data_IF_200038002423
#
_entry.id   IF_200038002423
#
_cell.length_a   1.000
_cell.length_b   1.000
_cell.length_c   1.000
_cell.angle_alpha   90.00
_cell.angle_beta   90.00
_cell.angle_gamma   90.00
#
_symmetry.space_group_name_H-M   'P 1'
#
loop_
_entity.id
_entity.type
_entity.pdbx_description
1 polymer ?
#
# COMPACT_ATOMS: atom_id res chain seq x y z
N UNK A 1 14.01 51.39 -16.86
CA UNK A 1 15.12 51.71 -17.63
C UNK A 1 16.38 52.17 -16.84
N UNK A 2 17.11 50.96 -16.69
CA UNK A 2 18.48 51.36 -16.55
C UNK A 2 18.88 49.63 -16.98
N UNK A 3 20.24 49.98 -18.54
CA UNK A 3 20.64 48.75 -18.74
C UNK A 3 21.79 48.52 -18.68
N UNK A 4 22.17 47.43 -17.78
CA UNK A 4 23.64 46.95 -17.49
C UNK A 4 23.86 45.79 -18.82
N UNK A 5 24.74 46.46 -19.52
CA UNK A 5 25.44 45.84 -20.50
C UNK A 5 26.87 45.12 -19.51
N UNK A 6 27.02 43.67 -19.26
CA UNK A 6 28.65 42.86 -19.53
C UNK A 6 28.83 42.10 -20.28
N UNK A 7 30.06 42.74 -20.62
CA UNK A 7 30.55 42.19 -22.05
C UNK A 7 30.99 40.60 -21.83
N UNK A 8 30.98 40.11 -22.89
CA UNK A 8 31.16 38.71 -22.97
C UNK A 8 32.76 38.78 -23.57
N UNK A 9 33.59 37.87 -22.71
CA UNK A 9 34.78 37.52 -22.84
C UNK A 9 35.43 36.30 -22.96
N UNK A 10 36.00 36.57 -24.24
CA UNK A 10 36.37 35.27 -25.06
C UNK A 10 37.74 34.86 -24.74
N UNK A 11 38.07 33.86 -23.64
CA UNK A 11 38.91 32.99 -23.61
C UNK A 11 39.28 31.99 -24.26
N UNK A 12 40.26 31.98 -25.95
CA UNK A 12 40.30 30.99 -26.52
C UNK A 12 41.74 30.27 -25.89
N UNK A 13 41.80 29.34 -25.22
CA UNK A 13 42.15 28.53 -24.75
C UNK A 13 42.85 27.57 -25.73
N UNK A 14 43.88 27.66 -26.84
CA UNK A 14 44.91 26.73 -27.45
C UNK A 14 44.77 25.28 -26.57
N UNK A 15 43.86 24.16 -26.91
CA UNK A 15 43.82 22.63 -26.70
C UNK A 15 45.10 22.22 -27.60
N UNK A 16 46.64 21.67 -26.58
CA UNK A 16 46.97 21.02 -27.70
C UNK A 16 46.81 19.39 -27.78
N UNK A 17 46.38 19.17 -29.05
CA UNK A 17 45.88 18.31 -29.27
C UNK A 17 47.09 16.74 -29.47
N UNK A 18 47.27 16.46 -28.14
CA UNK A 18 48.18 15.30 -28.00
C UNK A 18 47.45 13.98 -28.61
N UNK A 19 47.68 14.04 -29.83
CA UNK A 19 47.28 12.30 -30.36
C UNK A 19 47.57 11.20 -29.87
N UNK A 20 46.33 10.81 -28.93
CA UNK A 20 46.48 9.28 -28.36
C UNK A 20 46.09 8.46 -29.35
N UNK A 21 47.43 7.61 -29.52
CA UNK A 21 47.05 6.90 -30.24
C UNK A 21 46.36 5.64 -29.82
N UNK A 22 45.10 5.36 -30.11
CA UNK A 22 44.43 4.53 -30.46
C UNK A 22 44.52 3.02 -30.36
N UNK A 23 45.45 2.38 -29.69
CA UNK A 23 46.03 0.93 -30.44
C UNK A 23 44.44 1.12 -30.09
N UNK A 24 44.35 -0.16 -31.65
CA UNK A 24 43.05 -1.08 -32.15
C UNK A 24 43.50 -2.48 -31.50
N UNK A 25 43.14 -2.19 -29.73
CA UNK A 25 43.57 -3.78 -29.55
C UNK A 25 42.56 -5.31 -30.02
N UNK A 26 43.05 -5.61 -30.53
CA UNK A 26 42.06 -6.72 -31.36
C UNK A 26 41.05 -7.07 -29.94
N UNK A 27 40.25 -7.51 -30.63
CA UNK A 27 39.08 -8.17 -29.62
C UNK A 27 39.42 -9.54 -29.13
N UNK A 28 39.61 -9.16 -27.55
CA UNK A 28 39.91 -10.67 -26.44
C UNK A 28 39.23 -11.04 -26.77
N UNK A 29 39.05 -12.68 -26.59
CA UNK A 29 37.82 -13.72 -26.82
C UNK A 29 37.27 -13.26 -25.57
N UNK A 30 36.02 -12.51 -25.85
CA UNK A 30 34.97 -12.35 -24.78
C UNK A 30 34.77 -14.13 -24.17
N UNK A 31 35.80 -14.22 -23.00
CA UNK A 31 35.68 -15.27 -22.29
C UNK A 31 34.13 -15.60 -21.51
N UNK A 32 33.22 -16.36 -22.13
CA UNK A 32 32.05 -16.57 -21.66
C UNK A 32 31.92 -17.27 -20.02
N UNK A 33 31.80 -16.72 -19.23
CA UNK A 33 31.28 -16.79 -18.16
C UNK A 33 30.68 -18.36 -17.52
N UNK A 34 31.33 -19.64 -17.68
CA UNK A 34 30.22 -20.84 -17.87
C UNK A 34 30.66 -21.56 -16.60
N UNK A 35 30.87 -20.71 -15.75
CA UNK A 35 31.29 -21.49 -14.05
C UNK A 35 30.11 -20.11 -13.32
N UNK A 36 29.81 -20.39 -12.31
CA UNK A 36 29.40 -19.77 -10.98
C UNK A 36 28.02 -19.59 -10.78
N UNK A 37 27.42 -18.40 -10.43
CA UNK A 37 26.19 -18.18 -10.30
C UNK A 37 25.27 -17.87 -11.56
N UNK A 38 25.57 -17.47 -12.07
CA UNK A 38 25.44 -16.35 -13.47
C UNK A 38 24.88 -17.74 -14.56
N UNK A 39 25.09 -18.82 -14.31
CA UNK A 39 25.08 -20.20 -14.85
C UNK A 39 24.02 -20.98 -14.25
N UNK A 40 23.49 -20.84 -13.19
CA UNK A 40 22.64 -21.26 -12.43
C UNK A 40 21.25 -21.63 -13.29
N UNK A 41 20.55 -22.63 -13.32
CA UNK A 41 19.32 -22.59 -13.54
C UNK A 41 17.87 -21.64 -13.04
N UNK A 42 17.36 -20.70 -14.01
CA UNK A 42 16.32 -20.00 -12.91
C UNK A 42 15.30 -20.30 -12.13
N UNK A 43 15.63 -21.32 -11.93
CA UNK A 43 14.70 -22.09 -10.93
C UNK A 43 15.90 -21.87 -9.37
N UNK A 44 16.98 -22.88 -9.18
CA UNK A 44 17.98 -22.29 -8.56
C UNK A 44 18.44 -20.52 -8.45
N UNK A 45 17.62 -19.88 -8.85
CA UNK A 45 18.19 -18.57 -8.92
C UNK A 45 16.99 -17.79 -8.23
N UNK A 46 16.18 -18.06 -8.86
CA UNK A 46 14.49 -18.03 -7.97
C UNK A 46 14.71 -18.54 -6.56
N UNK A 47 15.19 -19.99 -6.35
CA UNK A 47 14.73 -20.54 -4.53
C UNK A 47 16.28 -19.36 -3.44
N UNK A 48 17.53 -18.81 -4.53
CA UNK A 48 18.40 -18.11 -3.59
C UNK A 48 17.15 -16.34 -3.25
N UNK A 49 16.77 -16.05 -4.43
CA UNK A 49 15.86 -14.83 -4.15
C UNK A 49 14.70 -15.37 -3.31
N UNK A 50 14.43 -15.88 -3.21
CA UNK A 50 13.41 -16.73 -2.08
C UNK A 50 13.68 -16.35 -0.42
N UNK A 51 15.13 -16.56 -0.63
CA UNK A 51 16.12 -16.00 0.90
C UNK A 51 16.14 -14.51 1.33
N UNK A 52 15.80 -13.87 0.25
CA UNK A 52 15.23 -12.79 0.70
C UNK A 52 13.75 -12.62 0.54
N UNK A 53 13.12 -12.26 1.75
CA UNK A 53 11.94 -12.33 1.78
C UNK A 53 11.38 -11.22 1.43
N UNK A 54 10.55 -11.27 0.02
CA UNK A 54 9.71 -10.35 -0.02
C UNK A 54 8.66 -10.00 1.61
N UNK A 55 8.96 -9.03 2.23
CA UNK A 55 7.83 -8.78 2.76
C UNK A 55 6.62 -8.41 2.35
N UNK A 56 6.41 -9.25 1.75
CA UNK A 56 4.68 -9.63 1.69
C UNK A 56 4.59 -8.76 2.71
N UNK A 57 3.66 -7.54 2.14
CA UNK A 57 2.66 -6.82 3.37
C UNK A 57 1.97 -7.24 4.15
N UNK A 58 2.20 -7.73 5.33
CA UNK A 58 1.08 -8.30 6.41
C UNK A 58 0.22 -7.19 6.14
N UNK A 59 -0.97 -7.51 5.61
CA UNK A 59 -2.29 -6.89 6.26
C UNK A 59 -2.46 -6.33 7.66
N UNK A 60 -2.45 -7.10 8.67
CA UNK A 60 -2.56 -7.51 9.76
C UNK A 60 -1.22 -6.52 10.77
N UNK A 61 0.17 -6.34 10.14
CA UNK A 61 1.15 -6.17 10.73
C UNK A 61 1.21 -4.20 11.42
N UNK A 62 1.40 -4.06 12.72
CA UNK A 62 1.37 -3.03 13.46
C UNK A 62 2.39 -1.98 12.86
N UNK A 63 2.00 -0.69 13.29
CA UNK A 63 2.95 0.40 12.47
C UNK A 63 4.44 0.74 13.18
N UNK A 64 4.69 0.05 14.45
CA UNK A 64 5.88 0.04 14.81
C UNK A 64 7.11 -0.79 13.80
N UNK A 65 6.36 -1.95 13.66
CA UNK A 65 7.12 -2.93 12.65
C UNK A 65 7.04 -2.54 10.98
N UNK A 66 6.37 -1.44 10.90
CA UNK A 66 6.51 -0.87 9.52
C UNK A 66 8.16 -0.12 9.11
N UNK A 67 8.91 0.39 10.51
CA UNK A 67 10.01 1.03 10.44
C UNK A 67 10.81 -0.35 9.86
N UNK A 68 11.07 -1.14 11.22
CA UNK A 68 11.83 -2.58 10.62
C UNK A 68 11.71 -2.75 9.34
N UNK A 69 10.66 -3.32 9.07
CA UNK A 69 10.24 -3.79 7.77
C UNK A 69 10.42 -2.62 6.34
N UNK A 70 10.38 -1.44 6.45
CA UNK A 70 10.75 -0.43 5.33
C UNK A 70 12.11 -0.74 5.37
N UNK A 71 13.25 -1.10 6.08
CA UNK A 71 15.25 -1.47 6.07
C UNK A 71 15.09 -2.66 5.64
N UNK A 72 14.19 -3.56 5.70
CA UNK A 72 14.41 -4.86 5.36
C UNK A 72 14.33 -5.13 3.94
N UNK A 73 12.89 -3.80 3.32
CA UNK A 73 12.39 -3.83 2.01
C UNK A 73 13.25 -3.08 1.48
N UNK A 74 14.30 -2.37 1.46
CA UNK A 74 15.29 -1.18 1.25
C UNK A 74 16.22 -2.08 0.98
N UNK A 75 16.99 -3.25 2.07
CA UNK A 75 18.09 -4.10 2.04
C UNK A 75 18.18 -5.01 0.53
N UNK A 76 16.65 -5.90 1.23
CA UNK A 76 16.33 -6.48 -0.09
C UNK A 76 16.59 -5.93 -1.80
N UNK A 77 16.03 -4.42 -1.97
CA UNK A 77 15.87 -4.13 -3.21
C UNK A 77 17.11 -3.50 -2.92
N UNK A 78 18.49 -3.15 -2.21
CA UNK A 78 19.78 -2.98 -2.87
C UNK A 78 20.38 -4.40 -2.72
N UNK A 79 20.02 -5.03 -2.19
CA UNK A 79 20.84 -6.62 -2.68
C UNK A 79 20.71 -7.36 -4.24
N UNK A 80 19.47 -7.06 -4.18
CA UNK A 80 18.90 -7.45 -5.55
C UNK A 80 19.43 -6.19 -6.71
N UNK A 81 19.78 -5.11 -6.81
CA UNK A 81 20.61 -4.29 -7.88
C UNK A 81 22.02 -4.49 -7.41
N UNK A 82 22.43 -4.77 -6.64
CA UNK A 82 23.71 -5.24 -6.26
C UNK A 82 24.02 -6.57 -7.42
N UNK A 83 23.44 -7.54 -6.99
CA UNK A 83 23.27 -8.72 -7.33
C UNK A 83 23.18 -8.92 -9.29
N UNK A 84 22.59 -8.04 -9.48
CA UNK A 84 21.90 -7.22 -10.67
C UNK A 84 22.97 -6.72 -11.85
N UNK A 85 23.83 -5.88 -11.08
CA UNK A 85 25.13 -5.40 -11.35
C UNK A 85 26.34 -6.10 -11.65
N UNK A 86 26.23 -7.39 -11.33
CA UNK A 86 28.11 -8.44 -11.12
C UNK A 86 27.90 -8.88 -13.00
N UNK A 87 27.02 -9.17 -13.47
CA UNK A 87 27.16 -9.54 -15.12
C UNK A 87 25.73 -9.29 -15.69
N UNK A 88 25.29 -9.44 -17.00
CA UNK A 88 24.39 -9.50 -17.83
C UNK A 88 23.44 -10.39 -17.83
N UNK A 89 23.50 -11.53 -17.18
CA UNK A 89 22.79 -12.83 -17.03
C UNK A 89 21.62 -12.26 -16.22
N UNK A 90 22.29 -12.19 -14.71
CA UNK A 90 22.32 -11.90 -13.31
C UNK A 90 21.21 -10.60 -13.72
N UNK A 91 21.91 -9.68 -14.48
CA UNK A 91 21.00 -8.45 -14.80
C UNK A 91 19.79 -9.01 -15.20
N UNK A 92 19.73 -9.04 -16.25
CA UNK A 92 18.44 -9.94 -17.11
C UNK A 92 17.63 -10.26 -16.44
N UNK A 93 17.84 -11.39 -15.44
CA UNK A 93 17.00 -12.31 -14.46
C UNK A 93 16.66 -11.33 -13.65
N UNK A 94 17.47 -10.74 -13.31
CA UNK A 94 16.87 -9.79 -11.60
C UNK A 94 16.29 -8.48 -11.77
N UNK A 95 16.68 -8.34 -12.96
CA UNK A 95 15.58 -7.30 -13.65
C UNK A 95 14.43 -6.29 -13.24
N UNK A 96 13.26 -7.55 -13.71
CA UNK A 96 12.03 -7.94 -13.13
C UNK A 96 11.95 -8.13 -11.50
N UNK A 97 12.59 -8.08 -10.78
CA UNK A 97 12.37 -8.90 -9.09
C UNK A 97 12.70 -7.20 -8.62
N UNK A 98 13.82 -6.45 -9.14
CA UNK A 98 14.04 -5.10 -8.81
C UNK A 98 13.12 -4.16 -8.72
N UNK A 99 12.87 -4.20 -9.83
CA UNK A 99 11.63 -3.37 -10.39
C UNK A 99 10.15 -3.85 -10.54
N UNK A 100 9.74 -4.82 -9.73
CA UNK A 100 8.58 -5.35 -9.54
C UNK A 100 7.67 -4.47 -9.02
N UNK A 101 8.40 -3.31 -7.73
CA UNK A 101 8.05 -2.44 -6.75
C UNK A 101 8.99 -1.28 -6.69
N UNK A 102 7.52 -0.41 -7.13
CA UNK A 102 7.87 1.13 -6.26
C UNK A 102 7.94 1.68 -5.09
N UNK A 103 9.09 1.71 -4.58
CA UNK A 103 8.53 2.25 -3.00
C UNK A 103 9.68 3.17 -2.77
N UNK A 104 8.78 4.41 -2.33
CA UNK A 104 9.34 5.63 -1.69
C UNK A 104 8.96 6.11 -0.37
N UNK A 105 9.56 6.01 0.94
CA UNK A 105 8.81 5.86 2.06
C UNK A 105 10.12 7.34 2.60
N UNK A 106 9.75 7.71 4.03
CA UNK A 106 10.73 8.20 5.16
C UNK A 106 11.43 7.35 5.87
N UNK A 107 12.58 7.68 5.88
CA UNK A 107 14.39 6.95 5.92
C UNK A 107 14.73 6.04 5.34
N UNK A 108 14.32 6.10 3.99
CA UNK A 108 14.80 5.39 2.51
C UNK A 108 16.15 6.05 2.39
N UNK A 109 17.08 5.28 2.11
CA UNK A 109 18.93 6.03 1.54
C UNK A 109 18.45 5.65 0.12
N UNK A 110 19.07 6.89 -0.44
CA UNK A 110 19.44 7.23 -1.41
C UNK A 110 20.19 7.61 -1.89
N UNK A 111 20.89 7.32 -3.26
CA UNK A 111 21.99 7.68 -3.62
C UNK A 111 22.15 9.18 -4.04
N UNK A 112 22.82 9.82 -2.72
CA UNK A 112 23.75 11.57 -2.93
C UNK A 112 24.15 11.88 -3.95
N UNK A 113 24.08 12.80 -4.59
CA UNK A 113 24.41 13.51 -5.81
C UNK A 113 26.33 13.52 -5.97
N UNK A 114 26.98 13.53 -4.76
CA UNK A 114 27.88 12.99 -3.93
C UNK A 114 28.25 11.94 -3.74
N UNK A 115 27.46 11.39 -4.34
CA UNK A 115 27.95 9.49 -3.80
C UNK A 115 27.65 8.98 -2.14
N UNK A 116 27.45 9.69 -1.65
CA UNK A 116 27.39 9.57 -0.17
C UNK A 116 25.76 9.13 0.23
N UNK A 117 25.46 8.08 0.42
CA UNK A 117 24.23 7.58 0.82
C UNK A 117 23.32 8.49 1.70
N UNK A 118 22.33 9.47 0.99
CA UNK A 118 21.66 10.52 2.09
C UNK A 118 20.15 9.96 2.78
N UNK A 119 19.32 9.72 3.90
CA UNK A 119 18.45 9.32 3.86
C UNK A 119 17.15 10.50 3.93
N UNK A 120 16.32 9.54 3.31
CA UNK A 120 15.02 10.42 2.61
C UNK A 120 14.58 11.02 3.91
N UNK A 121 14.68 12.27 4.41
CA UNK A 121 13.55 12.74 5.58
C UNK A 121 13.01 13.80 5.19
N UNK A 122 13.28 14.93 4.04
CA UNK A 122 13.20 15.75 3.73
C UNK A 122 11.72 15.88 2.26
N UNK A 123 10.53 16.59 2.79
CA UNK A 123 9.57 16.28 2.13
C UNK A 123 9.87 16.33 0.65
N UNK A 124 10.62 17.41 -0.16
CA UNK A 124 11.06 17.54 -1.44
C UNK A 124 11.86 16.16 -1.86
N UNK A 125 12.49 15.75 -0.97
CA UNK A 125 13.59 14.54 -1.15
C UNK A 125 12.55 13.26 -1.68
N UNK A 126 11.82 13.08 -1.13
CA UNK A 126 10.10 11.80 -1.15
C UNK A 126 10.13 12.14 -2.55
N UNK A 127 9.29 13.28 -2.92
CA UNK A 127 8.69 13.79 -4.12
C UNK A 127 9.92 13.27 -5.37
N UNK A 128 10.92 14.23 -5.01
CA UNK A 128 11.76 13.87 -6.32
C UNK A 128 12.06 12.45 -6.66
N UNK A 129 12.52 11.51 -5.43
CA UNK A 129 12.86 10.45 -5.66
C UNK A 129 11.70 9.45 -6.35
N UNK A 130 10.55 9.68 -5.88
CA UNK A 130 9.45 9.24 -6.56
C UNK A 130 9.26 9.58 -7.78
N UNK A 131 9.59 10.92 -8.23
CA UNK A 131 9.39 11.10 -10.03
C UNK A 131 10.56 10.82 -10.59
N UNK A 132 11.96 10.91 -9.56
CA UNK A 132 12.57 9.53 -10.30
C UNK A 132 12.51 8.01 -10.89
N UNK A 133 11.80 7.91 -9.82
CA UNK A 133 11.52 6.39 -9.98
C UNK A 133 10.35 5.97 -11.19
N UNK A 134 9.28 7.21 -11.23
CA UNK A 134 8.07 6.88 -11.92
C UNK A 134 9.17 7.49 -13.64
N UNK A 135 9.52 8.39 -13.58
CA UNK A 135 10.79 8.83 -14.71
C UNK A 135 11.44 7.41 -15.45
N UNK A 136 12.33 7.13 -14.61
CA UNK A 136 13.09 5.74 -14.97
C UNK A 136 11.79 4.71 -15.76
N UNK A 137 10.64 3.89 -15.39
CA UNK A 137 10.12 3.42 -15.21
C UNK A 137 9.09 3.97 -17.20
N UNK A 138 9.01 4.85 -17.01
CA UNK A 138 7.61 5.13 -17.88
C UNK A 138 8.72 6.36 -19.19
N UNK A 139 9.65 6.56 -18.96
CA UNK A 139 10.74 7.11 -19.81
C UNK A 139 11.47 7.01 -20.41
N UNK A 140 12.23 6.30 -19.71
CA UNK A 140 13.89 5.68 -19.79
C UNK A 140 14.05 4.70 -19.93
N UNK A 141 13.17 3.27 -19.46
CA UNK A 141 12.75 2.13 -19.69
C UNK A 141 11.87 1.79 -19.44
N UNK A 142 10.49 2.21 -20.81
CA UNK A 142 9.33 1.79 -20.44
C UNK A 142 9.11 0.04 -20.18
N UNK A 143 9.86 -0.46 -20.32
CA UNK A 143 9.99 -1.81 -20.88
C UNK A 143 9.14 -2.42 -19.01
N UNK A 144 10.29 -1.61 -18.21
CA UNK A 144 9.93 -1.81 -16.78
C UNK A 144 8.38 -1.76 -16.34
N UNK A 145 7.66 -1.20 -16.78
CA UNK A 145 6.57 -0.86 -16.54
C UNK A 145 5.48 -1.99 -16.34
N UNK A 146 5.97 -3.00 -17.55
CA UNK A 146 5.49 -4.22 -17.39
C UNK A 146 5.52 -5.14 -16.17
N UNK A 147 6.70 -5.00 -15.51
CA UNK A 147 6.80 -5.55 -13.98
C UNK A 147 6.69 -5.01 -13.05
N UNK A 148 5.72 -3.98 -12.70
CA UNK A 148 5.19 -2.94 -11.78
C UNK A 148 4.00 -3.72 -11.38
N UNK A 149 3.98 -4.50 -10.09
CA UNK A 149 2.90 -5.43 -9.51
C UNK A 149 2.22 -4.41 -7.91
N UNK A 150 2.97 -3.39 -7.87
CA UNK A 150 3.12 -3.31 -6.28
C UNK A 150 3.77 -1.70 -6.64
N UNK A 151 2.73 -0.41 -5.62
CA UNK A 151 3.40 1.19 -5.29
C UNK A 151 3.35 0.85 -4.05
N UNK A 152 4.32 1.51 -3.29
CA UNK A 152 4.08 1.92 -2.23
C UNK A 152 4.67 2.95 -1.78
N UNK A 153 4.29 4.48 -1.51
CA UNK A 153 4.66 5.64 -1.43
C UNK A 153 4.21 6.70 -0.56
N UNK A 154 4.88 6.97 0.15
CA UNK A 154 4.49 8.20 0.98
C UNK A 154 5.25 9.54 0.17
N UNK A 155 3.73 10.51 0.19
CA UNK A 155 3.52 11.96 -0.15
C UNK A 155 2.96 12.66 1.23
N UNK A 156 4.15 13.99 0.72
CA UNK A 156 3.98 14.92 1.69
C UNK A 156 3.51 16.35 1.35
N UNK A 157 3.26 17.22 1.89
CA UNK A 157 2.22 18.32 1.68
C UNK A 157 2.48 18.99 0.21
N UNK A 158 3.51 19.50 0.80
CA UNK A 158 4.27 21.02 -0.42
C UNK A 158 4.15 20.62 -1.94
N UNK A 159 3.77 19.55 -2.29
CA UNK A 159 3.65 18.96 -3.78
C UNK A 159 2.99 17.87 -4.18
N UNK A 160 1.79 17.85 -3.20
CA UNK A 160 0.98 16.56 -3.20
C UNK A 160 0.67 16.62 -4.98
N UNK A 161 -0.26 17.37 -5.37
CA UNK A 161 -0.82 18.03 -6.72
C UNK A 161 0.22 17.76 -7.34
N UNK A 162 0.97 17.77 -7.76
CA UNK A 162 2.12 17.56 -8.70
C UNK A 162 2.50 16.15 -8.77
N UNK A 163 2.84 15.57 -7.54
CA UNK A 163 3.00 14.41 -7.09
C UNK A 163 2.23 13.56 -7.82
N UNK A 164 0.53 13.62 -6.82
CA UNK A 164 -0.31 12.55 -7.14
C UNK A 164 -0.62 13.03 -9.16
N UNK A 165 -0.43 13.51 -9.57
CA UNK A 165 -1.07 13.93 -11.10
C UNK A 165 0.24 12.86 -12.11
N UNK A 166 1.58 12.76 -11.44
CA UNK A 166 2.21 12.17 -12.19
C UNK A 166 2.30 10.91 -11.98
N UNK A 167 1.56 10.51 -10.92
CA UNK A 167 1.50 9.33 -9.96
C UNK A 167 0.82 8.31 -11.04
N UNK A 168 -0.65 9.18 -10.86
CA UNK A 168 -1.70 8.73 -11.85
C UNK A 168 -1.57 8.20 -12.90
N UNK A 169 -0.82 9.27 -13.87
CA UNK A 169 -0.15 9.06 -15.48
C UNK A 169 0.69 8.20 -15.18
N UNK A 170 1.62 7.53 -14.50
CA UNK A 170 2.36 6.14 -14.32
C UNK A 170 1.67 4.93 -13.83
N UNK A 171 0.68 4.99 -13.51
CA UNK A 171 -0.24 4.19 -12.89
C UNK A 171 -1.05 3.81 -14.26
N UNK A 172 -1.25 4.80 -15.04
CA UNK A 172 -2.24 4.11 -16.40
C UNK A 172 -1.28 3.26 -17.39
N UNK A 173 0.09 3.48 -17.24
CA UNK A 173 1.22 2.81 -17.99
C UNK A 173 1.61 1.33 -17.34
N UNK A 174 0.91 0.79 -15.83
CA UNK A 174 1.85 -0.09 -15.16
C UNK A 174 0.20 -1.07 -15.28
N UNK A 175 0.85 -2.24 -16.14
CA UNK A 175 -0.63 -3.03 -16.44
C UNK A 175 -0.84 -4.20 -15.60
N UNK A 176 -0.02 -4.55 -15.08
CA UNK A 176 0.63 -5.58 -14.10
C UNK A 176 0.32 -5.07 -12.10
N UNK A 177 -0.06 -3.79 -12.51
CA UNK A 177 0.53 -3.19 -10.72
C UNK A 177 -1.59 -3.82 -10.25
N UNK A 178 -1.00 -4.31 -9.33
CA UNK A 178 -2.66 -5.12 -8.29
C UNK A 178 -2.88 -4.56 -7.19
N UNK A 179 -1.34 -3.78 -6.59
CA UNK A 179 -1.21 -3.09 -4.84
C UNK A 179 -0.54 -1.88 -5.31
N UNK A 180 -1.58 -1.14 -4.41
CA UNK A 180 -1.49 0.45 -4.39
C UNK A 180 -1.67 0.96 -2.89
N UNK A 181 -0.25 1.51 -2.13
CA UNK A 181 -0.43 2.14 -0.94
C UNK A 181 0.26 3.50 -0.98
N UNK A 182 -0.58 4.34 -0.65
CA UNK A 182 -0.59 6.11 -0.29
C UNK A 182 -0.61 6.23 0.68
N UNK A 183 0.61 6.74 1.59
CA UNK A 183 0.34 7.31 2.95
C UNK A 183 0.72 8.63 2.50
N UNK A 184 -0.24 10.13 2.74
CA UNK A 184 -0.24 11.31 2.62
C UNK A 184 -0.17 11.84 3.66
N UNK A 185 0.97 12.78 4.59
CA UNK A 185 1.12 13.49 5.39
C UNK A 185 0.71 15.13 5.30
N UNK A 186 -0.55 15.57 5.02
CA UNK A 186 -1.09 16.36 5.19
C UNK A 186 -1.13 17.52 6.27
N UNK A 187 -0.18 17.96 7.10
CA UNK A 187 -0.67 18.58 8.00
C UNK A 187 -1.05 20.11 7.45
N UNK A 188 -1.62 20.25 6.40
CA UNK A 188 -1.77 21.89 5.93
C UNK A 188 -2.68 22.28 5.09
N UNK A 189 -3.86 21.21 4.08
CA UNK A 189 -4.40 21.06 3.52
C UNK A 189 -5.54 20.19 4.01
N UNK A 190 -6.87 21.21 3.84
CA UNK A 190 -8.19 20.66 3.87
C UNK A 190 -8.86 19.22 3.94
N UNK A 191 -9.87 18.32 3.96
CA UNK A 191 -10.12 17.36 3.56
C UNK A 191 -10.79 17.64 2.26
N UNK A 192 -11.70 18.58 2.76
CA UNK A 192 -12.04 19.15 0.92
C UNK A 192 -11.06 19.65 -0.57
N UNK A 193 -10.22 19.84 0.10
CA UNK A 193 -8.98 20.66 -0.99
C UNK A 193 -8.03 19.33 -1.40
N UNK A 194 -8.18 18.29 -0.05
CA UNK A 194 -7.42 16.92 -0.87
C UNK A 194 -8.43 16.20 -1.83
N UNK A 195 -9.48 15.95 -1.61
CA UNK A 195 -10.61 15.36 -2.28
C UNK A 195 -10.54 16.39 -4.14
N UNK A 196 -10.67 17.11 -3.75
CA UNK A 196 -10.26 18.37 -5.21
C UNK A 196 -9.06 18.21 -5.88
N UNK A 197 -8.26 18.04 -4.78
CA UNK A 197 -6.69 17.30 -5.66
C UNK A 197 -6.26 16.22 -6.05
N UNK A 198 -6.95 15.10 -5.45
CA UNK A 198 -7.43 13.73 -5.91
C UNK A 198 -8.35 13.72 -7.20
N UNK A 199 -9.14 13.89 -6.92
CA UNK A 199 -9.90 14.12 -8.05
C UNK A 199 -9.76 15.24 -9.83
N UNK A 200 -8.61 15.76 -9.50
CA UNK A 200 -8.30 16.40 -10.52
C UNK A 200 -7.17 15.93 -10.92
N UNK A 201 -6.15 14.84 -10.56
CA UNK A 201 -5.32 14.47 -10.61
C UNK A 201 -5.27 13.00 -10.96
N UNK A 202 -6.22 11.92 -10.66
CA UNK A 202 -7.38 10.42 -11.15
C UNK A 202 -8.04 11.41 -12.10
N UNK A 203 -9.12 11.92 -12.22
CA UNK A 203 -9.82 12.44 -12.95
C UNK A 203 -9.64 12.14 -14.41
N UNK A 204 -8.78 12.07 -15.22
CA UNK A 204 -8.36 12.10 -16.34
C UNK A 204 -8.10 10.85 -17.02
N UNK A 205 -8.11 9.62 -16.11
CA UNK A 205 -7.87 8.40 -16.25
C UNK A 205 -8.85 7.69 -15.68
N UNK A 206 -10.36 7.93 -15.73
CA UNK A 206 -11.69 7.58 -15.31
C UNK A 206 -11.51 6.39 -14.31
N UNK A 207 -10.84 5.42 -14.36
CA UNK A 207 -10.23 4.24 -14.06
C UNK A 207 -9.24 3.29 -14.03
N UNK A 208 -9.04 3.14 -12.72
CA UNK A 208 -7.42 2.01 -12.82
C UNK A 208 -8.14 0.16 -12.31
N UNK A 209 -9.30 -0.40 -13.09
CA UNK A 209 -9.20 -1.66 -12.32
C UNK A 209 -8.66 -3.11 -12.27
N UNK A 210 -7.43 -2.78 -12.52
CA UNK A 210 -5.92 -3.62 -12.50
C UNK A 210 -5.52 -3.63 -11.01
N UNK A 211 -5.62 -2.75 -10.08
CA UNK A 211 -5.51 -2.19 -8.83
C UNK A 211 -6.33 -3.15 -7.91
N UNK A 212 -6.40 -4.17 -7.14
CA UNK A 212 -7.42 -4.91 -6.17
C UNK A 212 -6.84 -4.88 -4.79
N UNK A 213 -5.75 -4.42 -4.58
CA UNK A 213 -4.85 -4.32 -2.97
C UNK A 213 -4.83 -2.68 -2.54
N UNK A 214 -5.71 -1.82 -1.82
CA UNK A 214 -5.47 -0.63 -1.50
C UNK A 214 -5.00 -0.06 -0.08
N UNK A 215 -4.33 0.39 -0.04
CA UNK A 215 -3.76 0.73 1.59
C UNK A 215 -3.51 2.11 1.34
N UNK A 216 -4.87 2.99 2.02
CA UNK A 216 -4.78 4.34 2.09
C UNK A 216 -5.00 4.98 3.60
N UNK A 217 -4.56 6.18 3.56
CA UNK A 217 -5.16 7.18 5.04
C UNK A 217 -6.69 7.20 4.84
N UNK A 218 -7.56 7.43 5.89
CA UNK A 218 -8.89 7.52 5.88
C UNK A 218 -9.49 9.06 5.02
N UNK A 219 -8.63 9.90 4.83
CA UNK A 219 -8.26 11.44 4.29
C UNK A 219 -8.47 11.15 2.78
N UNK A 220 -7.75 10.14 2.17
CA UNK A 220 -7.79 9.70 0.93
C UNK A 220 -8.92 8.81 0.32
N UNK A 221 -9.88 8.99 0.77
CA UNK A 221 -11.05 7.58 0.45
C UNK A 221 -11.61 8.00 -1.06
N UNK A 222 -11.59 9.61 -1.63
CA UNK A 222 -11.79 9.80 -2.71
C UNK A 222 -10.81 9.16 -3.65
N UNK A 223 -9.90 8.07 -3.72
CA UNK A 223 -9.22 7.26 -4.50
C UNK A 223 -10.19 6.77 -5.15
N UNK A 224 -10.88 5.90 -3.86
CA UNK A 224 -11.62 4.68 -4.25
C UNK A 224 -12.96 4.52 -5.18
N UNK A 225 -13.26 5.96 -5.53
CA UNK A 225 -13.58 6.13 -7.32
C UNK A 225 -13.25 5.62 -8.57
N UNK A 226 -11.42 5.68 -8.25
CA UNK A 226 -10.57 5.41 -9.35
C UNK A 226 -10.56 3.74 -8.81
N UNK A 227 -10.75 3.32 -8.60
CA UNK A 227 -10.56 2.13 -7.99
C UNK A 227 -11.31 0.92 -8.32
N UNK A 228 -12.08 1.18 -9.13
CA UNK A 228 -13.68 -0.07 -9.30
C UNK A 228 -13.20 -1.47 -9.02
N UNK A 229 -11.80 -1.73 -9.68
CA UNK A 229 -11.14 -3.33 -9.38
C UNK A 229 -10.85 -3.75 -7.85
N UNK A 230 -10.90 -2.96 -7.08
CA UNK A 230 -10.80 -3.30 -5.58
C UNK A 230 -11.30 -4.75 -4.97
N UNK A 231 -10.65 -5.45 -4.43
CA UNK A 231 -11.12 -6.65 -3.68
C UNK A 231 -10.45 -6.39 -2.07
N UNK A 232 -9.16 -5.45 -1.96
CA UNK A 232 -8.93 -5.45 -0.59
C UNK A 232 -8.60 -3.95 -0.29
N UNK A 233 -9.13 -3.35 0.29
CA UNK A 233 -9.37 -1.98 1.33
C UNK A 233 -8.89 -2.22 2.78
N UNK A 234 -7.32 -1.55 3.02
CA UNK A 234 -7.19 -1.11 4.54
C UNK A 234 -6.96 0.28 4.47
N UNK A 235 -7.79 1.23 5.46
CA UNK A 235 -7.97 2.51 5.94
C UNK A 235 -6.45 2.28 6.87
N UNK A 236 -5.80 3.62 6.93
CA UNK A 236 -4.53 3.74 7.74
C UNK A 236 -5.25 4.68 8.82
N UNK A 237 -4.89 4.85 9.89
CA UNK A 237 -5.01 6.24 10.59
C UNK A 237 -3.91 7.27 10.41
N UNK A 238 -3.74 8.15 10.81
CA UNK A 238 -2.91 8.97 10.62
C UNK A 238 -2.84 9.26 12.04
N UNK A 239 -1.79 9.23 12.77
CA UNK A 239 -1.12 9.40 14.57
C UNK A 239 -1.62 10.81 14.67
N UNK A 240 -2.02 11.61 13.97
CA UNK A 240 -1.68 12.93 14.52
C UNK A 240 -3.30 13.82 14.94
N UNK A 241 -4.50 12.96 15.08
CA UNK A 241 -5.70 13.75 14.52
C UNK A 241 -6.64 12.49 15.36
N UNK A 242 -7.25 12.72 16.70
CA UNK A 242 -7.99 11.79 17.33
C UNK A 242 -9.49 12.66 17.79
N UNK A 243 -9.81 13.82 16.15
CA UNK A 243 -10.78 14.58 15.54
C UNK A 243 -11.68 14.17 14.28
N UNK A 244 -11.91 12.61 14.24
CA UNK A 244 -12.72 12.66 12.95
C UNK A 244 -13.86 12.02 12.60
N UNK A 245 -14.63 12.19 13.51
CA UNK A 245 -16.07 11.68 13.91
C UNK A 245 -16.44 11.97 12.33
N UNK A 246 -16.43 13.13 11.54
CA UNK A 246 -16.85 13.28 9.90
C UNK A 246 -16.69 12.86 9.10
N UNK A 247 -15.47 12.25 8.87
CA UNK A 247 -14.97 11.61 7.84
C UNK A 247 -14.81 10.37 7.69
N UNK A 248 -15.49 9.33 8.54
CA UNK A 248 -14.78 7.99 8.47
C UNK A 248 -16.72 7.47 8.13
N UNK A 249 -17.52 8.50 8.04
CA UNK A 249 -18.98 8.68 6.95
C UNK A 249 -18.44 7.75 5.68
N UNK A 250 -17.82 8.98 4.92
CA UNK A 250 -17.60 9.50 3.77
C UNK A 250 -16.87 8.34 3.52
N UNK A 251 -16.24 7.37 3.61
CA UNK A 251 -15.33 5.91 3.44
C UNK A 251 -16.62 4.72 3.02
N UNK A 252 -18.13 4.76 4.02
CA UNK A 252 -18.83 4.43 3.70
C UNK A 252 -19.23 4.68 2.26
N UNK A 253 -19.76 5.91 1.96
CA UNK A 253 -20.19 6.67 0.50
C UNK A 253 -19.39 6.15 -1.02
N UNK A 254 -17.89 5.62 -0.70
CA UNK A 254 -17.44 5.06 -1.55
C UNK A 254 -17.56 3.56 -1.70
N UNK A 255 -18.17 2.77 -0.89
CA UNK A 255 -18.81 1.75 -1.18
C UNK A 255 -19.12 1.29 -2.94
N UNK A 256 -20.22 1.88 -2.84
CA UNK A 256 -20.77 2.12 -4.03
C UNK A 256 -19.67 2.18 -6.06
N UNK A 257 -18.66 3.12 -5.32
CA UNK A 257 -17.69 2.81 -6.19
C UNK A 257 -16.77 1.44 -6.11
N UNK A 258 -16.67 0.82 -5.35
CA UNK A 258 -15.75 -0.78 -5.12
C UNK A 258 -17.20 -1.64 -4.80
N UNK A 259 -17.82 -2.11 -6.17
CA UNK A 259 -18.50 -3.80 -5.76
C UNK A 259 -18.14 -4.72 -5.74
N UNK A 260 -16.55 -4.91 -5.97
CA UNK A 260 -15.84 -6.13 -5.80
C UNK A 260 -15.20 -6.60 -4.16
N UNK A 261 -15.37 -5.41 -3.83
CA UNK A 261 -14.98 -5.25 -2.32
C UNK A 261 -15.33 -6.80 -1.52
N UNK A 262 -14.07 -7.72 -1.08
CA UNK A 262 -14.06 -8.62 -0.46
C UNK A 262 -13.62 -8.94 1.20
N UNK A 263 -12.54 -7.76 1.51
CA UNK A 263 -11.69 -7.81 2.31
C UNK A 263 -11.65 -5.88 2.81
N UNK A 264 -12.47 -5.75 4.08
CA UNK A 264 -11.74 -4.57 4.01
C UNK A 264 -11.53 -4.41 5.81
N UNK A 265 -10.65 -3.46 5.77
CA UNK A 265 -9.94 -3.11 7.16
C UNK A 265 -10.10 -1.82 7.70
N UNK A 266 -10.80 -1.39 8.78
CA UNK A 266 -11.18 -0.34 9.15
C UNK A 266 -11.14 0.28 10.96
N UNK A 267 -10.57 1.59 10.66
CA UNK A 267 -10.52 2.12 11.98
C UNK A 267 -11.68 2.69 12.42
N UNK A 268 -12.23 2.46 13.95
CA UNK A 268 -13.61 3.07 14.48
C UNK A 268 -12.89 3.86 15.70
N UNK A 269 -13.08 5.01 15.76
CA UNK A 269 -12.57 6.38 16.84
C UNK A 269 -13.51 6.07 17.89
N UNK A 270 -13.43 6.74 19.29
CA UNK A 270 -14.28 6.70 20.31
C UNK A 270 -15.26 7.87 19.78
N UNK A 271 -16.45 6.98 20.14
CA UNK A 271 -17.64 7.91 20.61
C UNK A 271 -18.57 8.48 19.13
N UNK A 272 -18.34 7.78 18.24
CA UNK A 272 -19.38 7.37 17.20
C UNK A 272 -20.68 7.18 17.21
N UNK A 273 -21.81 7.97 17.21
CA UNK A 273 -22.97 7.74 17.12
C UNK A 273 -22.92 6.73 15.42
N UNK A 274 -22.90 6.03 15.44
CA UNK A 274 -22.89 5.43 13.98
C UNK A 274 -24.43 6.21 13.29
N UNK A 275 -24.37 6.84 12.15
CA UNK A 275 -25.47 7.04 11.36
C UNK A 275 -26.48 5.84 11.36
N UNK A 276 -27.93 6.50 11.41
CA UNK A 276 -28.74 5.20 11.59
C UNK A 276 -28.61 4.32 10.11
N UNK A 277 -28.90 3.10 10.00
CA UNK A 277 -28.64 1.85 9.24
C UNK A 277 -29.06 2.31 7.45
N UNK A 278 -30.02 2.60 6.99
CA UNK A 278 -30.53 2.51 5.83
C UNK A 278 -29.00 2.80 4.99
N UNK A 279 -27.80 3.12 5.54
CA UNK A 279 -27.01 3.85 4.23
C UNK A 279 -26.23 2.96 4.06
N UNK A 280 -25.53 2.06 4.86
CA UNK A 280 -24.50 0.74 4.80
C UNK A 280 -25.04 -0.40 4.18
N UNK A 281 -25.96 -0.78 4.27
CA UNK A 281 -27.19 -2.07 3.70
C UNK A 281 -27.05 -2.49 2.19
N UNK A 282 -26.62 -1.57 1.48
CA UNK A 282 -26.56 -1.82 -0.23
C UNK A 282 -25.11 -2.18 -1.00
N UNK A 283 -24.46 -1.28 0.07
CA UNK A 283 -22.78 -0.86 -0.72
C UNK A 283 -21.75 -2.15 -0.45
N UNK A 284 -21.72 -2.92 0.09
CA UNK A 284 -20.51 -4.06 -0.17
C UNK A 284 -20.95 -5.87 -0.33
N UNK A 285 -21.96 -5.76 -1.17
CA UNK A 285 -22.73 -7.32 -1.45
C UNK A 285 -21.50 -8.10 -2.06
N UNK A 286 -20.25 -8.18 -1.72
CA UNK A 286 -19.24 -9.31 -1.72
C UNK A 286 -18.16 -9.14 -0.21
N UNK A 287 -18.46 -8.56 -0.01
CA UNK A 287 -17.68 -8.45 1.16
C UNK A 287 -17.68 -9.63 2.48
N UNK A 288 -16.52 -10.38 2.14
CA UNK A 288 -16.51 -12.00 3.04
C UNK A 288 -15.46 -11.76 4.46
N UNK A 289 -14.89 -10.67 4.25
CA UNK A 289 -13.45 -10.74 5.63
C UNK A 289 -13.57 -9.08 5.70
N UNK A 290 -13.99 -8.70 7.43
CA UNK A 290 -13.92 -7.49 7.97
C UNK A 290 -13.23 -7.34 9.09
N UNK A 291 -12.11 -6.22 8.80
CA UNK A 291 -11.29 -6.28 10.23
C UNK A 291 -11.50 -4.71 10.83
N UNK A 292 -11.83 -4.81 12.07
CA UNK A 292 -12.45 -3.92 12.52
C UNK A 292 -11.38 -3.52 13.97
N UNK A 293 -10.65 -2.30 13.49
CA UNK A 293 -9.82 -1.27 14.57
C UNK A 293 -10.23 -0.75 15.50
N UNK A 294 -10.47 -0.88 16.66
CA UNK A 294 -11.12 -0.17 17.97
C UNK A 294 -9.42 1.02 18.92
N UNK A 295 -9.55 2.21 18.70
CA UNK A 295 -8.70 3.06 19.54
C UNK A 295 -9.36 3.23 21.00
N UNK A 296 -10.71 3.61 21.06
CA UNK A 296 -11.30 3.52 22.40
C UNK A 296 -12.77 3.05 22.13
N UNK A 297 -13.91 2.67 23.31
CA UNK A 297 -14.45 1.79 23.78
C UNK A 297 -16.16 2.13 22.78
N UNK A 298 -16.99 1.58 22.89
CA UNK A 298 -18.55 1.93 22.88
C UNK A 298 -19.14 1.76 21.58
N UNK A 299 -19.51 0.75 20.52
CA UNK A 299 -20.02 0.80 19.54
C UNK A 299 -21.45 -0.06 19.10
N UNK A 300 -22.45 0.05 18.62
CA UNK A 300 -23.27 -0.48 17.98
C UNK A 300 -23.00 -0.77 16.69
N UNK A 301 -22.43 -2.33 16.49
CA UNK A 301 -21.90 -3.09 14.93
C UNK A 301 -23.22 -3.07 14.77
N UNK A 302 -24.34 -4.04 15.41
CA UNK A 302 -25.58 -4.97 15.16
C UNK A 302 -25.84 -4.15 13.63
N UNK A 303 -26.36 -3.04 13.49
CA UNK A 303 -26.54 -2.62 12.02
C UNK A 303 -25.50 -2.29 10.51
N UNK A 304 -24.43 -2.45 11.27
CA UNK A 304 -23.62 -2.56 10.23
C UNK A 304 -23.52 -4.31 9.54
N UNK A 305 -23.39 -4.75 10.51
CA UNK A 305 -22.68 -6.52 10.01
C UNK A 305 -23.90 -6.78 9.42
N UNK A 306 -25.52 -6.62 9.99
CA UNK A 306 -26.89 -7.73 9.75
C UNK A 306 -26.74 -7.34 8.09
N UNK A 307 -25.94 -6.30 7.59
CA UNK A 307 -26.35 -6.36 6.37
C UNK A 307 -24.99 -6.69 5.29
N UNK A 308 -24.19 -7.07 5.79
CA UNK A 308 -22.56 -8.19 5.56
C UNK A 308 -23.46 -9.61 5.22
N UNK A 309 -24.34 -10.04 3.73
CA UNK A 309 -25.16 -10.73 3.59
C UNK A 309 -23.65 -12.35 3.28
N UNK A 310 -22.96 -11.81 3.03
CA UNK A 310 -21.69 -12.69 2.93
C UNK A 310 -20.66 -12.66 4.01
N UNK A 311 -20.46 -11.91 4.92
CA UNK A 311 -19.44 -12.40 5.90
C UNK A 311 -19.10 -13.63 6.28
N UNK A 312 -17.93 -13.95 6.12
CA UNK A 312 -17.12 -14.91 6.65
C UNK A 312 -16.59 -14.69 7.92
N UNK A 313 -15.76 -13.52 8.08
CA UNK A 313 -14.72 -13.53 9.40
C UNK A 313 -15.05 -12.00 9.66
N UNK A 314 -14.78 -12.14 11.13
CA UNK A 314 -14.76 -10.77 11.47
C UNK A 314 -13.51 -10.85 12.22
N UNK A 315 -12.08 -9.86 11.95
CA UNK A 315 -11.21 -9.84 12.97
C UNK A 315 -11.10 -8.34 14.06
N UNK A 316 -11.49 -8.53 15.10
CA UNK A 316 -11.35 -7.78 16.15
C UNK A 316 -9.73 -7.45 16.58
N UNK A 317 -9.80 -5.66 16.89
CA UNK A 317 -7.96 -5.77 16.60
C UNK A 317 -7.74 -4.09 18.02
N UNK A 318 -7.49 -4.19 18.72
CA UNK A 318 -7.65 -3.28 19.78
C UNK A 318 -6.09 -2.31 19.66
N UNK A 319 -6.21 -1.22 19.12
CA UNK A 319 -5.19 -0.68 18.86
C UNK A 319 -3.90 -0.56 19.64
N UNK A 320 -4.40 0.64 20.70
CA UNK A 320 -3.81 1.33 21.87
C UNK A 320 -3.90 1.41 22.65
N UNK A 321 -5.50 1.36 23.27
CA UNK A 321 -5.97 1.25 24.24
C UNK A 321 -6.55 0.10 24.59
N UNK A 322 -5.97 -0.51 26.31
CA UNK A 322 -7.06 -1.85 26.28
C UNK A 322 -8.53 -1.36 26.39
N UNK A 323 -9.29 -1.94 26.32
CA UNK A 323 -10.98 -1.85 26.69
C UNK A 323 -11.22 -2.42 27.86
N UNK A 324 -11.86 -1.82 28.32
CA UNK A 324 -12.63 -2.35 29.39
C UNK A 324 -13.31 -3.68 29.18
N UNK A 325 -13.04 -4.93 29.98
CA UNK A 325 -13.29 -6.36 29.88
C UNK A 325 -15.09 -6.55 29.43
N UNK A 326 -16.10 -5.39 30.22
CA UNK A 326 -17.13 -5.56 30.16
C UNK A 326 -17.59 -4.76 28.74
N UNK A 327 -16.92 -3.99 28.32
CA UNK A 327 -17.25 -3.35 27.00
C UNK A 327 -16.69 -4.47 25.63
N UNK A 328 -15.50 -4.91 26.17
CA UNK A 328 -15.09 -6.29 25.13
C UNK A 328 -16.15 -7.03 24.69
N UNK A 329 -16.18 -7.81 26.20
CA UNK A 329 -17.40 -9.13 25.98
C UNK A 329 -18.46 -8.65 25.31
N UNK A 330 -19.25 -7.40 25.78
CA UNK A 330 -20.40 -6.74 24.62
C UNK A 330 -20.69 -7.03 23.17
N UNK A 331 -19.01 -6.46 23.14
CA UNK A 331 -18.81 -6.06 21.60
C UNK A 331 -18.62 -7.56 21.10
N UNK A 332 -17.90 -8.82 21.74
CA UNK A 332 -17.98 -9.83 21.16
C UNK A 332 -19.32 -10.23 21.18
N UNK A 333 -19.94 -10.43 22.24
CA UNK A 333 -21.37 -10.59 22.24
C UNK A 333 -21.95 -10.04 20.52
N UNK A 334 -21.46 -8.66 20.69
CA UNK A 334 -22.57 -8.15 19.89
C UNK A 334 -22.28 -8.84 18.53
N UNK A 335 -21.14 -9.07 18.14
CA UNK A 335 -20.55 -9.37 16.81
C UNK A 335 -20.95 -11.08 16.63
N UNK A 336 -20.82 -11.96 17.89
CA UNK A 336 -20.93 -13.63 17.62
C UNK A 336 -22.58 -13.52 17.01
N UNK A 337 -23.32 -12.47 17.80
CA UNK A 337 -24.83 -12.52 17.85
C UNK A 337 -25.41 -12.36 16.11
N UNK A 338 -24.31 -11.40 15.39
CA UNK A 338 -25.27 -10.99 14.28
C UNK A 338 -24.42 -11.88 13.61
N UNK A 339 -23.31 -12.59 13.41
CA UNK A 339 -22.91 -13.60 12.67
C UNK A 339 -23.66 -14.90 12.78
N UNK A 340 -24.14 -15.22 13.73
CA UNK A 340 -24.50 -16.50 14.24
C UNK A 340 -26.12 -16.06 13.18
N UNK A 341 -27.04 -15.22 13.64
CA UNK A 341 -27.76 -14.79 12.37
C UNK A 341 -27.85 -14.76 10.89
N UNK A 342 -26.46 -14.56 10.61
CA UNK A 342 -26.19 -14.47 9.45
C UNK A 342 -26.04 -16.05 9.00
N UNK A 343 -25.03 -16.59 9.53
CA UNK A 343 -24.84 -18.28 9.04
C UNK A 343 -26.31 -18.96 8.65
N UNK A 344 -26.87 -18.22 10.19
CA UNK A 344 -28.47 -19.13 10.11
C UNK A 344 -28.99 -18.95 8.41
N UNK A 345 -28.61 -17.65 7.38
CA UNK A 345 -29.25 -17.25 6.70
C UNK A 345 -29.01 -18.30 5.66
N UNK A 346 -27.78 -17.95 5.39
CA UNK A 346 -26.21 -18.32 4.49
C UNK A 346 -26.03 -19.77 4.41
N UNK A 347 -25.70 -20.18 5.70
CA UNK A 347 -25.23 -21.78 5.90
C UNK A 347 -23.82 -21.91 5.33
N UNK A 348 -22.81 -20.72 5.92
CA UNK A 348 -21.87 -20.33 5.71
C UNK A 348 -21.03 -20.94 7.05
N UNK A 349 -20.20 -21.37 7.57
CA UNK A 349 -18.80 -21.54 8.57
C UNK A 349 -18.77 -19.91 9.16
N UNK A 350 -18.88 -20.06 9.89
CA UNK A 350 -18.14 -18.15 10.35
C UNK A 350 -17.31 -18.33 11.35
N UNK A 351 -16.40 -16.88 11.79
CA UNK A 351 -14.99 -17.06 12.55
C UNK A 351 -14.68 -15.93 12.86
N UNK A 352 -14.83 -15.80 14.29
CA UNK A 352 -14.28 -14.28 14.92
C UNK A 352 -12.47 -14.40 15.05
N UNK A 353 -12.22 -13.27 14.83
CA UNK A 353 -10.63 -13.57 15.08
C UNK A 353 -10.29 -12.65 16.18
N UNK A 354 -9.99 -12.73 17.27
CA UNK A 354 -9.36 -11.37 18.42
C UNK A 354 -8.20 -11.74 18.64
N UNK A 355 -7.86 -10.03 18.57
CA UNK A 355 -6.19 -9.78 18.53
C UNK A 355 -6.29 -9.87 20.17
N UNK A 356 -5.91 -10.68 21.12
CA UNK A 356 -6.11 -10.20 22.43
C UNK A 356 -4.30 -9.97 22.97
N UNK A 357 -3.32 -10.04 22.01
CA UNK A 357 -2.03 -9.44 22.41
C UNK A 357 -2.07 -8.29 23.20
N UNK A 358 -2.61 -7.41 23.67
CA UNK A 358 -2.81 -6.11 24.52
C UNK A 358 -2.85 -6.55 25.91
N UNK A 359 -3.58 -7.83 26.02
CA UNK A 359 -4.17 -8.30 27.14
C UNK A 359 -2.95 -9.56 27.59
N UNK A 360 -1.89 -9.78 26.33
CA UNK A 360 -0.60 -10.56 27.06
C UNK A 360 -1.33 -12.03 25.77
N UNK A 361 -2.31 -12.30 25.89
CA UNK A 361 -3.34 -13.15 25.47
C UNK A 361 -2.72 -13.36 23.43
N UNK A 362 -2.48 -15.00 23.47
CA UNK A 362 -2.46 -14.92 21.77
C UNK A 362 -3.78 -14.85 21.31
N UNK A 363 -3.18 -14.74 20.05
CA UNK A 363 -4.54 -14.34 19.10
C UNK A 363 -5.55 -15.22 19.13
N UNK A 364 -6.87 -15.26 19.42
CA UNK A 364 -7.67 -16.57 19.54
C UNK A 364 -8.90 -16.82 18.37
N UNK A 365 -9.54 -17.70 17.86
CA UNK A 365 -10.19 -17.71 17.10
C UNK A 365 -11.18 -18.69 17.58
N UNK A 366 -12.39 -18.22 17.13
CA UNK A 366 -13.78 -18.37 17.89
C UNK A 366 -14.39 -18.97 16.40
N UNK A 367 -14.44 -20.55 16.28
CA UNK A 367 -15.06 -20.73 15.27
C UNK A 367 -16.63 -20.69 15.98
N UNK A 368 -17.49 -20.39 15.00
CA UNK A 368 -19.11 -20.61 15.14
C UNK A 368 -19.31 -22.08 15.22
N UNK A 369 -20.40 -22.60 15.88
CA UNK A 369 -20.77 -23.80 15.85
C UNK A 369 -22.07 -24.22 14.40
N UNK A 370 -21.07 -25.50 14.05
CA UNK A 370 -21.66 -25.97 12.90
C UNK A 370 -21.70 -28.17 12.58
N UNK A 371 -23.11 -28.26 12.39
CA UNK A 371 -23.62 -27.44 11.59
C UNK A 371 -24.67 -26.45 13.08
N UNK A 372 -25.47 -25.49 12.11
CA UNK A 372 -25.88 -24.69 13.36
C UNK A 372 -27.27 -25.37 14.25
N UNK A 373 -26.92 -24.85 15.64
CA UNK A 373 -27.54 -25.86 16.22
C UNK A 373 -29.87 -25.09 16.17
N UNK A 374 -29.77 -25.68 15.39
CA UNK A 374 -31.69 -25.43 14.98
C UNK A 374 -31.84 -26.40 16.18
N UNK A 375 -32.93 -25.66 17.05
CA UNK A 375 -33.57 -25.90 18.24
C UNK A 375 -34.63 -26.88 17.72
N UNK A 376 -34.56 -28.25 17.73
CA UNK A 376 -35.44 -29.26 17.21
C UNK A 376 -36.79 -28.67 17.62
N UNK A 377 -37.66 -27.86 16.60
CA UNK A 377 -39.14 -27.46 16.83
C UNK A 377 -40.02 -29.01 17.61
N UNK A 378 -40.20 -28.80 18.54
CA UNK A 378 -40.96 -29.77 19.25
C UNK A 378 -42.51 -29.88 18.42
N UNK A 379 -42.54 -31.03 17.97
CA UNK A 379 -43.44 -31.51 16.66
C UNK A 379 -44.89 -31.93 18.06
N UNK A 380 -45.46 -30.60 18.05
CA UNK A 380 -46.49 -31.50 19.34
C UNK A 380 -47.96 -31.54 18.39
#
# INVERSE_FOLDING_TARGET
MKKRSTSSANNTSKKVSKGRKTYKAAPSPECENITGLAVFPDELLLEIISYYPDSEFDPDEECSKQIEDANARLARRERLTALSQTCRNLHRFLHPYVWSRIEVFGGMRVGGPTGTPTTLFGEDELAVELIRQLEIVTVRDPGLAGYINVVNVAIKSHCIRRVLRELARCIAMFPNLHTLMIKMSNNAMTPLALDLTINSSFGPYESFPQIRSIIIQQECNALLKYMSGARYIRFETSGAYYHMSDQQLRALDFATCVPLLEDLCVFLPSHMELPTPPHVTHQFPKLRHLTLKFIDGGYDLHGVLENCLHLKSVKVLIAEVPLDMEIWEKLVSAVKETLLSLQENDKEEKTIVLDERQHGQPESIIALPWPPEFPLLAVH
#
